data_IF_484505526723
#
_entry.id   IF_484505526723
#
_cell.length_a   1.000
_cell.length_b   1.000
_cell.length_c   1.000
_cell.angle_alpha   90.00
_cell.angle_beta   90.00
_cell.angle_gamma   90.00
#
_symmetry.space_group_name_H-M   'P 1'
#
loop_
_entity.id
_entity.type
_entity.pdbx_description
1 polymer ?
#
# COMPACT_ATOMS: atom_id res chain seq x y z
N UNK A 1 20.47 3.38 -86.18
CA UNK A 1 21.63 3.51 -86.98
C UNK A 1 23.36 3.09 -86.53
N UNK A 2 23.85 2.29 -87.32
CA UNK A 2 25.11 1.74 -87.60
C UNK A 2 25.89 0.95 -86.52
N UNK A 3 25.91 -0.61 -87.06
CA UNK A 3 26.73 -1.20 -87.89
C UNK A 3 27.75 -1.73 -87.21
N UNK A 4 27.71 -3.54 -87.01
CA UNK A 4 28.85 -4.33 -86.76
C UNK A 4 30.56 -3.70 -87.19
N UNK A 5 31.17 -4.74 -87.17
CA UNK A 5 31.21 -6.58 -86.99
C UNK A 5 32.26 -7.22 -85.84
N UNK A 6 32.15 -8.23 -86.47
CA UNK A 6 32.87 -9.56 -86.28
C UNK A 6 33.93 -9.43 -86.64
N UNK A 7 35.01 -10.54 -85.92
CA UNK A 7 36.22 -11.18 -86.54
C UNK A 7 36.20 -12.54 -85.88
N UNK A 8 36.21 -13.02 -86.28
CA UNK A 8 36.29 -15.06 -86.37
C UNK A 8 37.65 -14.74 -86.14
N UNK A 9 38.37 -15.88 -85.39
CA UNK A 9 40.01 -16.69 -85.38
C UNK A 9 39.79 -18.08 -84.53
N UNK A 10 39.57 -18.69 -85.09
CA UNK A 10 39.93 -20.37 -85.29
C UNK A 10 41.23 -20.51 -85.26
N UNK A 11 41.50 -21.47 -83.77
CA UNK A 11 42.85 -22.19 -83.56
C UNK A 11 42.68 -23.08 -82.57
N UNK A 12 42.29 -24.40 -83.22
CA UNK A 12 43.53 -25.38 -82.81
C UNK A 12 43.37 -26.34 -81.88
N UNK A 13 43.45 -27.65 -81.90
CA UNK A 13 42.94 -28.40 -80.92
C UNK A 13 44.07 -29.18 -80.75
N UNK A 14 44.23 -29.53 -79.24
CA UNK A 14 45.33 -30.39 -78.08
C UNK A 14 44.68 -31.26 -77.01
N UNK A 15 44.34 -32.47 -77.97
CA UNK A 15 43.89 -33.48 -76.28
C UNK A 15 44.94 -33.70 -75.43
N UNK A 16 44.55 -33.78 -74.27
CA UNK A 16 45.97 -34.05 -73.00
C UNK A 16 44.52 -34.88 -72.46
N UNK A 17 44.85 -36.08 -72.11
CA UNK A 17 45.08 -37.06 -71.63
C UNK A 17 44.64 -37.35 -70.69
N UNK A 18 44.17 -36.82 -69.38
CA UNK A 18 44.52 -36.48 -67.94
C UNK A 18 43.89 -37.94 -67.71
N UNK A 19 44.28 -38.80 -67.00
CA UNK A 19 44.07 -40.41 -65.94
C UNK A 19 43.10 -39.52 -65.04
N UNK A 20 41.90 -39.41 -64.58
CA UNK A 20 40.97 -38.99 -63.30
C UNK A 20 41.56 -40.57 -62.59
N UNK A 21 42.38 -40.50 -61.56
CA UNK A 21 42.24 -41.45 -60.50
C UNK A 21 40.88 -41.04 -59.70
N UNK A 22 40.56 -42.39 -59.63
CA UNK A 22 38.76 -42.17 -58.82
C UNK A 22 39.26 -42.15 -57.26
N UNK A 23 38.78 -40.37 -56.69
CA UNK A 23 38.74 -40.44 -55.06
C UNK A 23 37.63 -41.63 -54.57
N UNK A 24 37.86 -42.48 -54.02
CA UNK A 24 36.52 -43.11 -53.36
C UNK A 24 36.14 -41.96 -52.36
N UNK A 25 34.91 -41.71 -52.23
CA UNK A 25 34.11 -40.31 -51.86
C UNK A 25 34.19 -41.55 -50.50
N UNK A 26 34.39 -40.93 -49.02
CA UNK A 26 34.29 -41.53 -48.00
C UNK A 26 32.69 -41.83 -48.15
N UNK A 27 32.14 -42.54 -47.26
CA UNK A 27 31.23 -42.73 -47.07
C UNK A 27 30.73 -41.43 -45.97
N UNK A 28 29.40 -41.26 -45.94
CA UNK A 28 29.20 -40.33 -44.66
C UNK A 28 29.57 -41.17 -43.58
N UNK A 29 30.38 -40.35 -42.65
CA UNK A 29 30.32 -40.73 -41.12
C UNK A 29 29.04 -41.37 -40.83
N UNK A 30 28.69 -42.34 -40.08
CA UNK A 30 27.74 -42.75 -39.19
C UNK A 30 27.62 -41.60 -38.00
N UNK A 31 26.66 -40.87 -37.68
CA UNK A 31 26.36 -39.51 -36.78
C UNK A 31 27.14 -40.12 -35.37
N UNK A 32 28.04 -39.54 -34.83
CA UNK A 32 28.66 -40.37 -33.81
C UNK A 32 28.39 -39.89 -32.24
N UNK A 33 27.87 -40.99 -32.03
CA UNK A 33 26.39 -40.93 -30.15
C UNK A 33 27.50 -39.70 -29.64
N UNK A 34 26.90 -38.92 -28.92
CA UNK A 34 27.24 -38.09 -28.20
C UNK A 34 26.93 -38.89 -26.83
N UNK A 35 28.46 -39.01 -25.82
CA UNK A 35 28.16 -40.06 -24.90
C UNK A 35 29.14 -39.22 -23.72
N UNK A 36 28.17 -39.55 -22.32
CA UNK A 36 28.77 -38.97 -21.26
C UNK A 36 30.06 -39.43 -20.80
N UNK A 37 30.97 -39.02 -20.92
CA UNK A 37 32.82 -39.40 -20.65
C UNK A 37 32.49 -39.76 -19.32
N UNK A 38 33.05 -40.11 -18.26
CA UNK A 38 33.57 -40.34 -16.83
C UNK A 38 34.13 -38.96 -16.43
N UNK A 39 34.84 -38.57 -17.14
CA UNK A 39 35.67 -37.11 -16.77
C UNK A 39 34.06 -36.54 -16.63
N UNK A 40 32.97 -35.89 -17.79
CA UNK A 40 31.97 -35.63 -18.08
C UNK A 40 30.77 -35.27 -16.89
N UNK A 41 30.46 -36.51 -17.08
CA UNK A 41 30.22 -36.99 -15.84
C UNK A 41 30.73 -36.55 -14.00
N UNK A 42 31.91 -36.28 -13.67
CA UNK A 42 32.17 -35.79 -12.64
C UNK A 42 31.34 -34.26 -12.20
N UNK A 43 31.54 -33.22 -13.41
CA UNK A 43 31.03 -32.13 -14.02
C UNK A 43 29.91 -31.61 -14.21
N UNK A 44 28.91 -32.58 -14.55
CA UNK A 44 27.93 -32.13 -15.05
C UNK A 44 26.65 -32.83 -13.96
N UNK A 45 25.28 -31.76 -13.80
CA UNK A 45 24.43 -31.91 -12.63
C UNK A 45 23.36 -32.69 -13.47
N UNK A 46 22.85 -33.45 -12.98
CA UNK A 46 21.49 -34.34 -13.77
C UNK A 46 20.25 -34.14 -12.31
N UNK A 47 19.21 -33.49 -12.74
CA UNK A 47 18.12 -32.90 -11.78
C UNK A 47 16.62 -33.68 -12.72
N UNK A 48 15.84 -34.04 -11.97
CA UNK A 48 14.31 -34.85 -12.07
C UNK A 48 13.64 -33.33 -12.72
N UNK A 49 12.57 -32.90 -13.58
CA UNK A 49 11.64 -32.53 -13.95
C UNK A 49 10.48 -32.99 -12.51
N UNK A 50 9.85 -31.90 -12.41
CA UNK A 50 8.81 -31.89 -10.84
C UNK A 50 7.69 -31.41 -11.52
N UNK A 51 6.36 -31.92 -10.98
CA UNK A 51 5.50 -30.96 -11.15
C UNK A 51 4.93 -30.11 -9.91
N UNK A 52 5.12 -28.74 -10.36
CA UNK A 52 4.96 -27.48 -8.96
C UNK A 52 3.59 -26.76 -9.84
N UNK A 53 3.44 -25.82 -8.31
CA UNK A 53 2.36 -24.92 -8.57
C UNK A 53 3.48 -23.91 -9.10
N UNK A 54 2.53 -23.16 -10.06
CA UNK A 54 3.81 -22.05 -10.10
C UNK A 54 2.92 -20.64 -8.88
N UNK A 55 4.10 -20.67 -8.20
CA UNK A 55 3.71 -19.87 -7.02
C UNK A 55 4.50 -18.02 -7.75
N UNK A 56 3.30 -17.64 -7.92
CA UNK A 56 3.49 -15.73 -8.37
C UNK A 56 3.66 -15.15 -7.16
N UNK A 57 5.06 -14.28 -7.04
CA UNK A 57 4.89 -13.44 -5.87
C UNK A 57 5.22 -11.86 -6.77
N UNK A 58 3.56 -11.21 -6.31
CA UNK A 58 3.37 -10.26 -7.04
C UNK A 58 4.08 -9.33 -5.96
N UNK A 59 4.98 -8.33 -6.31
CA UNK A 59 5.74 -6.98 -5.29
C UNK A 59 5.24 -5.79 -5.85
N UNK A 60 4.70 -4.86 -4.70
CA UNK A 60 4.00 -4.32 -4.99
C UNK A 60 5.11 -3.20 -3.43
N UNK A 61 5.35 -1.92 -4.63
CA UNK A 61 5.49 -0.91 -3.59
C UNK A 61 4.19 0.15 -2.69
N UNK A 62 4.56 0.55 -1.60
CA UNK A 62 3.34 1.31 -0.79
C UNK A 62 4.24 1.81 0.11
N UNK A 63 2.79 2.78 1.19
CA UNK A 63 3.42 3.61 2.02
C UNK A 63 2.66 3.16 3.42
N UNK A 64 2.91 3.17 4.70
CA UNK A 64 2.90 2.87 5.93
C UNK A 64 1.64 4.01 5.77
N UNK A 65 0.56 3.93 6.25
CA UNK A 65 -0.40 4.95 6.60
C UNK A 65 -1.38 5.20 8.23
N UNK A 66 -1.78 5.91 8.74
CA UNK A 66 -2.72 5.87 9.48
C UNK A 66 -3.75 5.01 9.58
N UNK A 67 -4.16 4.07 10.48
CA UNK A 67 -5.95 3.94 10.21
C UNK A 67 -7.09 4.77 10.56
N UNK A 68 -7.13 5.53 9.73
CA UNK A 68 -8.49 6.52 9.87
C UNK A 68 -9.29 6.19 10.96
N UNK A 69 -9.52 5.43 11.03
CA UNK A 69 -10.66 5.02 11.79
C UNK A 69 -9.74 5.28 13.53
N UNK A 70 -8.52 5.36 13.85
CA UNK A 70 -8.34 4.91 14.81
C UNK A 70 -7.65 7.10 15.07
N UNK A 71 -7.56 7.40 14.25
CA UNK A 71 -7.30 9.11 13.82
C UNK A 71 -8.54 10.24 14.60
N UNK A 72 -7.97 10.92 15.23
CA UNK A 72 -9.20 12.25 15.42
C UNK A 72 -8.63 13.31 15.45
N UNK A 73 -9.05 14.10 14.66
CA UNK A 73 -8.94 15.47 14.03
C UNK A 73 -9.30 16.59 15.20
N UNK A 74 -8.64 17.49 16.18
CA UNK A 74 -9.03 18.09 16.92
C UNK A 74 -9.21 19.65 16.51
N UNK A 75 -10.29 20.56 16.24
CA UNK A 75 -10.45 21.75 15.77
C UNK A 75 -10.93 22.97 17.06
N UNK A 76 -10.78 23.85 16.17
CA UNK A 76 -10.91 25.26 17.62
C UNK A 76 -12.68 24.99 17.78
N UNK A 77 -13.30 25.34 18.96
CA UNK A 77 -14.57 25.55 18.96
C UNK A 77 -15.03 26.94 18.75
N UNK A 78 -13.51 28.04 18.92
CA UNK A 78 -14.05 29.32 18.68
C UNK A 78 -13.05 30.23 18.74
N UNK A 79 -12.88 31.08 17.40
CA UNK A 79 -11.63 31.77 17.29
C UNK A 79 -10.94 32.29 18.07
N UNK A 80 -9.76 32.48 18.23
CA UNK A 80 -8.72 33.27 19.01
C UNK A 80 -7.33 33.07 19.15
N UNK A 81 -6.21 33.60 20.22
CA UNK A 81 -4.89 33.95 19.95
C UNK A 81 -4.44 32.97 20.77
N UNK A 82 -3.83 31.91 19.95
CA UNK A 82 -3.13 30.57 20.67
C UNK A 82 -2.12 31.27 21.95
N UNK A 83 -2.20 31.05 23.00
CA UNK A 83 -1.28 31.57 24.25
C UNK A 83 -0.02 30.78 24.54
N UNK A 84 -0.21 29.45 24.75
CA UNK A 84 0.67 28.25 24.93
C UNK A 84 0.07 27.05 24.21
N UNK A 85 1.04 26.46 23.39
CA UNK A 85 1.18 24.63 22.87
C UNK A 85 2.00 23.97 24.21
N UNK A 86 1.45 22.72 24.53
CA UNK A 86 1.57 21.83 25.47
C UNK A 86 2.40 20.82 24.69
N UNK A 87 2.02 20.50 23.76
CA UNK A 87 2.34 19.45 23.19
C UNK A 87 3.27 19.18 21.91
N UNK A 88 3.83 18.29 21.19
CA UNK A 88 4.48 18.49 19.97
C UNK A 88 4.28 17.05 19.32
N UNK A 89 4.85 17.28 17.95
CA UNK A 89 4.26 16.02 16.64
C UNK A 89 5.23 14.86 17.93
N UNK A 90 4.76 13.71 17.85
CA UNK A 90 4.96 12.59 18.18
C UNK A 90 4.82 11.99 19.58
N UNK A 91 4.90 13.28 20.45
CA UNK A 91 4.30 13.33 21.77
C UNK A 91 2.84 12.22 22.16
N UNK A 92 3.26 11.54 23.02
CA UNK A 92 2.37 10.35 23.75
C UNK A 92 1.29 10.99 24.52
N UNK A 93 0.00 11.34 24.59
CA UNK A 93 -0.99 12.19 25.01
C UNK A 93 -2.32 11.58 25.91
N UNK A 94 -2.52 11.55 26.97
CA UNK A 94 -3.82 11.09 27.30
C UNK A 94 -5.30 11.57 27.36
N UNK A 95 -5.92 10.66 27.15
CA UNK A 95 -7.46 11.36 27.22
C UNK A 95 -7.65 12.82 27.95
N UNK A 96 -8.42 13.81 28.00
CA UNK A 96 -8.41 14.63 28.84
C UNK A 96 -7.34 15.54 28.89
N UNK A 97 -5.91 15.63 28.34
CA UNK A 97 -4.86 15.87 28.28
C UNK A 97 -4.81 17.71 27.84
N UNK A 98 -4.33 18.46 28.67
CA UNK A 98 -4.07 19.61 27.91
C UNK A 98 -3.05 19.42 26.71
N UNK A 99 -3.53 20.22 25.38
CA UNK A 99 -2.86 20.27 23.89
C UNK A 99 -2.47 21.66 23.72
N UNK A 100 -3.44 22.47 24.26
CA UNK A 100 -3.21 24.24 23.76
C UNK A 100 -3.97 24.84 24.93
N UNK A 101 -3.34 26.04 25.13
CA UNK A 101 -4.64 27.26 25.90
C UNK A 101 -5.01 28.37 24.93
N UNK A 102 -6.05 28.64 24.36
CA UNK A 102 -6.34 29.87 23.56
C UNK A 102 -7.33 30.79 24.29
N UNK A 103 -6.67 31.96 24.10
CA UNK A 103 -7.61 33.21 24.08
C UNK A 103 -8.81 33.88 23.32
N UNK A 104 -9.72 33.94 23.48
CA UNK A 104 -11.18 34.03 22.66
C UNK A 104 -11.98 35.42 23.34
N UNK A 105 -12.03 36.21 22.33
CA UNK A 105 -13.28 37.11 22.63
C UNK A 105 -14.62 36.98 22.40
N UNK A 106 -14.82 35.79 22.07
CA UNK A 106 -15.79 35.06 21.65
C UNK A 106 -16.56 34.73 23.24
N UNK A 107 -15.62 33.78 23.61
CA UNK A 107 -15.69 33.11 25.01
C UNK A 107 -15.80 34.01 26.48
N UNK A 108 -15.59 35.27 26.09
CA UNK A 108 -15.48 36.65 26.85
C UNK A 108 -16.79 36.61 27.02
N UNK A 109 -17.37 37.27 25.64
CA UNK A 109 -19.36 37.49 25.18
C UNK A 109 -19.70 36.63 26.23
N UNK A 110 -19.70 35.37 25.30
CA UNK A 110 -21.07 33.84 25.79
C UNK A 110 -20.32 33.96 27.42
N UNK A 111 -19.49 34.57 28.39
CA UNK A 111 -19.72 34.49 29.89
C UNK A 111 -20.53 35.56 30.31
N UNK A 112 -19.98 37.26 29.69
CA UNK A 112 -21.09 38.49 29.56
C UNK A 112 -22.43 37.77 29.42
N UNK A 113 -22.61 37.45 28.29
CA UNK A 113 -24.18 36.97 28.29
C UNK A 113 -25.28 36.00 29.26
N UNK A 114 -24.32 34.91 29.47
CA UNK A 114 -24.61 34.28 31.12
C UNK A 114 -24.99 34.96 31.88
N UNK A 115 -23.89 36.02 32.54
CA UNK A 115 -23.98 37.03 33.65
C UNK A 115 -25.10 37.75 33.65
N UNK A 116 -25.24 38.45 32.17
CA UNK A 116 -26.86 39.00 31.58
C UNK A 116 -27.71 38.45 32.14
N UNK A 117 -27.85 37.11 31.61
CA UNK A 117 -29.09 37.01 31.60
C UNK A 117 -29.36 36.05 33.01
N UNK A 118 -28.24 36.43 33.95
CA UNK A 118 -28.33 35.60 35.40
C UNK A 118 -29.01 36.56 35.89
N UNK A 119 -29.06 37.63 35.57
CA UNK A 119 -29.63 39.32 36.49
C UNK A 119 -31.12 39.25 36.24
N UNK A 120 -31.01 39.14 34.72
CA UNK A 120 -32.66 39.08 34.26
C UNK A 120 -33.55 37.57 34.91
N UNK A 121 -33.00 36.90 35.44
CA UNK A 121 -33.36 35.52 35.52
C UNK A 121 -33.82 36.11 37.10
N UNK A 122 -32.99 36.63 37.98
CA UNK A 122 -32.58 37.09 38.87
C UNK A 122 -34.36 38.48 39.55
N UNK A 123 -34.28 38.83 38.53
CA UNK A 123 -34.92 40.32 38.56
C UNK A 123 -36.46 39.70 37.98
N UNK A 124 -36.21 38.57 36.99
CA UNK A 124 -37.93 38.04 36.84
C UNK A 124 -38.61 37.07 37.85
N UNK A 125 -37.74 36.28 38.82
CA UNK A 125 -37.83 36.02 39.99
C UNK A 125 -38.60 36.34 40.91
N UNK A 126 -37.81 37.37 41.18
CA UNK A 126 -38.10 38.47 42.43
C UNK A 126 -39.54 39.27 42.23
N UNK A 127 -39.76 39.23 41.04
CA UNK A 127 -41.25 40.20 40.03
C UNK A 127 -42.28 38.78 40.38
N UNK A 128 -41.79 37.59 40.10
CA UNK A 128 -43.11 36.42 40.18
C UNK A 128 -42.92 35.95 42.01
N UNK A 129 -42.05 36.37 42.55
CA UNK A 129 -42.54 35.97 44.05
C UNK A 129 -43.11 36.73 44.43
N UNK A 130 -42.91 38.26 44.25
CA UNK A 130 -43.87 39.21 44.83
C UNK A 130 -45.02 38.97 44.29
N UNK A 131 -45.53 38.94 42.82
CA UNK A 131 -46.50 39.09 42.09
C UNK A 131 -47.64 37.67 43.05
N UNK A 132 -46.89 36.58 43.24
CA UNK A 132 -47.49 35.65 43.91
C UNK A 132 -47.97 35.81 45.34
N UNK A 133 -47.33 36.75 46.11
CA UNK A 133 -47.62 36.60 47.36
C UNK A 133 -48.65 38.18 47.52
N UNK A 134 -48.75 38.90 46.32
CA UNK A 134 -49.90 40.14 46.46
C UNK A 134 -51.13 39.09 45.52
N UNK A 135 -50.89 38.14 44.94
CA UNK A 135 -52.31 37.81 44.56
C UNK A 135 -52.74 36.77 45.54
N UNK A 136 -52.33 36.10 46.48
CA UNK A 136 -52.18 35.04 47.76
C UNK A 136 -53.30 36.17 48.45
N UNK A 137 -52.60 37.31 48.55
CA UNK A 137 -53.22 38.65 49.41
C UNK A 137 -54.82 39.24 48.82
N UNK A 138 -55.24 38.54 47.86
CA UNK A 138 -55.91 38.90 47.03
C UNK A 138 -55.80 40.65 46.15
N UNK A 139 -54.69 40.59 46.13
CA UNK A 139 -54.29 42.44 45.85
C UNK A 139 -54.19 42.20 44.02
N UNK A 140 -53.21 41.05 43.75
CA UNK A 140 -53.02 41.01 42.27
C UNK A 140 -53.92 40.39 41.54
N UNK A 141 -54.30 40.26 40.31
CA UNK A 141 -55.00 39.98 39.62
C UNK A 141 -54.38 38.08 39.07
N UNK A 142 -55.21 37.13 38.99
CA UNK A 142 -54.47 35.57 38.32
C UNK A 142 -53.83 36.15 36.72
N UNK A 143 -54.40 36.79 36.50
CA UNK A 143 -53.71 37.25 34.95
C UNK A 143 -52.05 37.90 35.48
N UNK A 144 -51.95 38.56 35.99
CA UNK A 144 -50.62 39.27 36.61
C UNK A 144 -49.69 38.38 37.30
N UNK A 145 -50.38 37.15 38.04
CA UNK A 145 -49.41 36.27 38.08
C UNK A 145 -48.99 35.33 37.37
N UNK A 146 -49.97 34.84 36.65
CA UNK A 146 -49.63 34.32 35.54
C UNK A 146 -48.85 34.59 34.25
N UNK A 147 -48.71 35.91 33.81
CA UNK A 147 -47.40 37.01 33.59
C UNK A 147 -46.34 37.01 34.06
N UNK A 148 -46.33 37.23 35.55
CA UNK A 148 -44.78 36.96 35.96
C UNK A 148 -44.53 35.86 35.93
N UNK A 149 -45.08 34.88 36.40
CA UNK A 149 -44.56 33.19 36.34
C UNK A 149 -44.29 32.67 34.79
N UNK A 150 -44.46 33.16 33.71
CA UNK A 150 -43.97 33.12 32.43
C UNK A 150 -42.92 33.92 32.25
N UNK A 151 -42.91 35.26 32.61
CA UNK A 151 -41.28 35.98 32.26
C UNK A 151 -40.78 35.19 33.26
N UNK A 152 -40.74 34.67 34.28
CA UNK A 152 -39.52 34.58 35.22
C UNK A 152 -39.34 32.77 34.11
N UNK A 153 -40.40 32.34 33.40
CA UNK A 153 -39.92 30.90 33.02
C UNK A 153 -39.27 31.07 31.58
N UNK A 154 -39.37 32.27 31.07
CA UNK A 154 -38.53 32.78 29.55
C UNK A 154 -37.17 33.05 30.33
N UNK A 155 -37.39 33.95 31.52
CA UNK A 155 -35.82 33.90 31.36
C UNK A 155 -35.04 32.79 31.90
N UNK A 156 -35.91 32.18 32.66
CA UNK A 156 -34.91 30.82 33.21
C UNK A 156 -34.36 29.56 32.11
N UNK A 157 -35.11 29.35 31.16
CA UNK A 157 -34.86 29.10 29.67
C UNK A 157 -34.06 29.88 28.87
N UNK A 158 -33.78 31.03 28.98
CA UNK A 158 -32.85 31.77 28.09
C UNK A 158 -31.51 31.41 28.68
N UNK A 159 -31.30 31.53 30.10
CA UNK A 159 -29.98 30.98 30.40
C UNK A 159 -29.53 29.85 30.56
N UNK A 160 -30.74 28.95 30.77
CA UNK A 160 -30.23 27.78 30.48
C UNK A 160 -29.80 27.01 29.45
N UNK A 161 -30.38 27.65 28.15
CA UNK A 161 -29.88 27.68 27.14
C UNK A 161 -28.25 28.34 26.19
N UNK A 162 -27.71 29.23 27.07
CA UNK A 162 -26.91 29.96 27.05
C UNK A 162 -25.88 29.13 27.79
N UNK A 163 -26.29 28.79 28.87
CA UNK A 163 -25.60 27.22 29.61
C UNK A 163 -24.79 26.41 28.91
N UNK A 164 -25.96 25.70 28.55
CA UNK A 164 -26.09 24.72 28.01
C UNK A 164 -24.94 24.61 26.08
N UNK A 165 -24.73 26.36 25.57
CA UNK A 165 -24.36 26.12 24.39
C UNK A 165 -22.10 26.50 24.59
N UNK A 166 -22.17 27.24 25.69
CA UNK A 166 -20.73 27.16 26.60
C UNK A 166 -20.37 25.55 27.36
N UNK A 167 -21.69 24.54 27.48
CA UNK A 167 -20.77 23.41 27.46
C UNK A 167 -20.49 22.50 26.55
N UNK A 168 -21.13 22.45 25.69
CA UNK A 168 -21.33 21.83 24.57
C UNK A 168 -20.25 22.84 23.40
N UNK A 169 -19.66 24.03 23.74
CA UNK A 169 -18.67 24.54 22.85
C UNK A 169 -17.22 24.03 23.20
N UNK A 170 -16.91 23.83 24.41
CA UNK A 170 -16.00 24.30 25.55
C UNK A 170 -15.56 22.80 26.64
N UNK A 171 -16.31 21.95 26.70
CA UNK A 171 -17.10 20.98 27.80
C UNK A 171 -16.58 21.42 28.91
N UNK A 172 -17.04 22.60 29.53
CA UNK A 172 -16.34 23.06 30.79
C UNK A 172 -15.29 23.54 31.43
N UNK A 173 -14.14 23.66 30.31
CA UNK A 173 -12.92 24.21 30.53
C UNK A 173 -12.91 25.67 29.73
N UNK A 174 -13.82 26.51 29.98
CA UNK A 174 -13.58 27.91 30.14
C UNK A 174 -13.34 28.53 31.12
N UNK A 175 -12.96 29.46 30.63
CA UNK A 175 -13.09 31.24 31.95
C UNK A 175 -13.58 32.11 31.51
N UNK A 176 -13.92 32.90 32.86
CA UNK A 176 -14.31 34.27 31.95
C UNK A 176 -13.56 34.90 31.72
N UNK A 177 -12.24 34.79 32.05
CA UNK A 177 -10.82 35.68 31.24
C UNK A 177 -10.84 35.30 29.95
N UNK A 178 -12.25 34.71 29.51
CA UNK A 178 -11.77 34.17 27.98
C UNK A 178 -10.63 32.98 27.29
N UNK A 179 -10.07 32.51 28.22
CA UNK A 179 -8.87 31.31 28.05
C UNK A 179 -10.21 30.15 27.79
N UNK A 180 -9.83 29.13 27.10
CA UNK A 180 -10.29 27.78 27.04
C UNK A 180 -8.94 27.11 26.43
N UNK A 181 -9.65 25.78 26.77
CA UNK A 181 -8.25 24.69 27.07
C UNK A 181 -8.80 23.34 26.22
N UNK A 182 -7.82 23.21 25.34
CA UNK A 182 -7.91 22.31 24.05
C UNK A 182 -7.67 21.26 24.36
N UNK A 183 -8.30 19.54 24.27
CA UNK A 183 -8.00 18.74 25.29
C UNK A 183 -7.53 17.69 24.23
N UNK A 184 -6.62 16.77 24.72
CA UNK A 184 -6.81 15.39 23.80
C UNK A 184 -8.41 14.47 23.87
N UNK A 185 -8.77 14.35 22.68
CA UNK A 185 -10.46 13.88 22.79
C UNK A 185 -10.15 12.03 23.46
N UNK A 186 -8.73 11.77 23.00
CA UNK A 186 -8.43 9.98 23.16
C UNK A 186 -6.98 9.89 23.56
N UNK A 187 -6.90 8.92 24.31
CA UNK A 187 -5.28 8.61 24.32
C UNK A 187 -4.84 8.29 23.19
N UNK A 188 -3.46 8.54 22.97
CA UNK A 188 -2.46 7.85 21.51
C UNK A 188 -1.37 8.92 21.51
N UNK A 189 -0.73 9.36 20.23
CA UNK A 189 0.07 10.29 19.41
C UNK A 189 -0.47 11.18 18.94
N UNK A 190 0.01 12.53 19.33
CA UNK A 190 0.37 13.64 18.56
C UNK A 190 0.92 13.26 16.28
N UNK A 191 0.09 13.24 15.85
CA UNK A 191 0.34 13.30 14.99
C UNK A 191 1.00 14.12 13.72
N UNK A 192 -0.02 14.62 14.07
CA UNK A 192 -0.10 16.33 13.22
C UNK A 192 -0.43 17.27 14.09
N UNK A 193 0.40 18.88 14.16
CA UNK A 193 0.25 19.30 14.96
C UNK A 193 0.24 20.94 13.78
N UNK A 194 -0.87 21.85 13.53
CA UNK A 194 -0.68 22.55 12.68
C UNK A 194 -1.15 24.30 13.38
N UNK A 195 -0.31 23.94 14.78
CA UNK A 195 -1.17 25.46 15.50
C UNK A 195 0.46 25.80 16.09
N UNK A 196 0.56 27.12 16.48
CA UNK A 196 2.29 27.55 16.80
C UNK A 196 1.65 28.58 18.24
N UNK A 197 2.13 28.21 19.10
CA UNK A 197 2.40 30.01 20.52
C UNK A 197 2.24 31.35 19.67
N UNK A 198 0.97 31.71 19.97
CA UNK A 198 1.03 33.60 19.40
C UNK A 198 0.34 33.31 17.98
N UNK A 199 -0.11 32.50 17.16
CA UNK A 199 -1.42 32.23 16.27
C UNK A 199 -2.38 32.40 16.12
N UNK A 200 -3.35 33.44 15.51
CA UNK A 200 -4.63 33.05 15.51
C UNK A 200 -5.02 32.72 14.64
N UNK A 201 -6.35 32.06 15.64
CA UNK A 201 -7.03 30.57 14.92
C UNK A 201 -8.65 31.10 14.67
N UNK A 202 -8.92 30.43 13.54
CA UNK A 202 -10.54 30.51 12.98
C UNK A 202 -11.12 29.52 13.19
N UNK A 203 -12.58 29.87 14.02
CA UNK A 203 -13.40 28.40 14.35
C UNK A 203 -13.96 27.97 12.38
N UNK A 204 -14.17 29.04 12.10
CA UNK A 204 -14.45 28.90 10.11
C UNK A 204 -13.52 28.15 9.57
N UNK A 205 -12.02 27.91 9.83
CA UNK A 205 -11.25 26.83 9.38
C UNK A 205 -10.97 25.66 9.50
N UNK A 206 -11.08 25.20 8.04
CA UNK A 206 -11.76 23.21 7.92
C UNK A 206 -10.01 22.96 8.84
N UNK A 207 -9.04 23.72 8.64
CA UNK A 207 -8.17 22.94 9.02
C UNK A 207 -8.28 22.51 11.00
N UNK A 208 -7.33 21.46 10.89
CA UNK A 208 -7.50 21.08 12.38
C UNK A 208 -6.47 21.46 12.77
N UNK A 209 -6.32 21.54 14.41
CA UNK A 209 -5.34 21.74 15.33
C UNK A 209 -3.76 20.96 14.92
N UNK A 210 -5.20 19.78 15.57
CA UNK A 210 -4.08 18.65 15.80
C UNK A 210 -4.86 17.30 15.44
N UNK A 211 -4.01 16.44 15.07
CA UNK A 211 -3.96 14.95 14.86
C UNK A 211 -4.14 14.25 15.86
N UNK A 212 -4.68 13.35 16.55
CA UNK A 212 -4.38 12.49 17.65
C UNK A 212 -4.99 10.88 17.27
N UNK A 213 -3.55 9.83 17.07
CA UNK A 213 -4.14 8.42 16.65
C UNK A 213 -3.33 8.06 17.15
N UNK A 214 -3.72 6.36 17.37
CA UNK A 214 -3.32 4.91 18.08
C UNK A 214 -2.26 4.80 16.79
N UNK A 215 -1.36 4.33 16.54
CA UNK A 215 -0.40 3.61 16.06
C UNK A 215 -0.18 1.98 16.35
N UNK A 216 -0.88 1.52 17.35
CA UNK A 216 -1.12 0.15 17.75
C UNK A 216 -1.65 -0.85 16.14
N UNK A 217 -2.43 -0.28 15.87
CA UNK A 217 -2.66 -0.84 14.11
C UNK A 217 -2.15 0.24 13.13
N UNK A 218 -1.80 0.07 12.07
CA UNK A 218 -1.25 0.85 11.14
C UNK A 218 -1.47 -0.19 9.50
N UNK A 219 -1.89 0.92 8.45
CA UNK A 219 -2.09 0.61 7.47
C UNK A 219 -0.96 0.28 6.56
N UNK A 220 -0.38 -0.24 5.05
CA UNK A 220 -0.03 0.44 4.11
C UNK A 220 -1.08 0.08 2.84
N UNK A 221 -1.03 1.50 2.40
CA UNK A 221 -1.53 1.82 1.06
C UNK A 221 -0.69 1.30 -0.08
N UNK A 222 -0.36 0.16 -0.61
CA UNK A 222 -0.15 -0.15 -1.63
C UNK A 222 -0.18 -0.41 -2.95
N UNK A 223 0.38 0.11 -3.76
CA UNK A 223 0.14 0.48 -5.29
C UNK A 223 0.11 -0.63 -6.26
N UNK A 224 -1.30 -0.89 -6.95
CA UNK A 224 -1.34 -1.98 -7.59
C UNK A 224 -1.49 -1.18 -9.33
N UNK A 225 -0.57 -1.96 -10.23
CA UNK A 225 -0.86 -1.12 -11.78
C UNK A 225 -2.22 -2.27 -12.55
N UNK A 226 -2.33 -1.71 -13.38
CA UNK A 226 -3.57 -1.97 -14.26
C UNK A 226 -3.08 -3.73 -14.32
N UNK A 227 -1.81 -4.00 -15.36
CA UNK A 227 -1.46 -5.51 -15.60
C UNK A 227 -2.18 -6.58 -14.21
N UNK A 228 -1.73 -6.07 -12.99
CA UNK A 228 -1.75 -6.58 -11.84
C UNK A 228 -2.96 -6.89 -11.14
N UNK A 229 -3.99 -5.77 -11.39
CA UNK A 229 -5.03 -5.45 -10.93
C UNK A 229 -6.30 -7.21 -10.88
N UNK A 230 -5.99 -7.81 -11.70
CA UNK A 230 -6.30 -10.04 -11.69
C UNK A 230 -5.93 -10.18 -10.56
N UNK A 231 -4.58 -10.00 -10.14
CA UNK A 231 -3.98 -11.01 -9.04
C UNK A 231 -4.46 -10.45 -7.56
N UNK A 232 -4.78 -9.56 -7.48
CA UNK A 232 -5.01 -8.79 -6.04
C UNK A 232 -6.80 -9.13 -5.92
N UNK A 233 -6.98 -9.54 -4.35
CA UNK A 233 -7.82 -9.78 -4.07
C UNK A 233 -8.41 -9.30 -2.19
N UNK A 234 -9.31 -9.00 -1.79
CA UNK A 234 -9.41 -9.27 -0.40
C UNK A 234 -9.41 -10.39 0.40
N UNK A 235 -8.42 -10.43 1.41
CA UNK A 235 -8.81 -11.86 2.41
C UNK A 235 -6.93 -12.22 2.10
N UNK A 236 -6.62 -11.65 0.83
CA UNK A 236 -5.44 -12.60 0.78
C UNK A 236 -4.19 -12.19 1.72
N UNK A 237 -3.34 -13.18 2.15
CA UNK A 237 -2.53 -13.02 3.20
C UNK A 237 -1.03 -12.29 2.35
N UNK A 238 -0.39 -11.31 2.99
CA UNK A 238 0.81 -10.33 2.67
C UNK A 238 2.19 -10.80 2.90
N UNK A 239 3.14 -10.11 2.95
CA UNK A 239 4.59 -10.42 3.24
C UNK A 239 5.05 -8.49 3.52
N UNK A 240 4.97 -7.83 4.13
CA UNK A 240 5.55 -6.70 4.27
C UNK A 240 7.15 -6.76 5.13
N UNK A 241 7.48 -5.94 3.89
CA UNK A 241 9.22 -5.23 4.31
C UNK A 241 9.14 -4.01 4.39
N UNK A 242 9.83 -3.52 5.26
CA UNK A 242 10.65 -2.04 5.15
C UNK A 242 12.15 -1.82 4.85
N UNK A 243 12.32 -0.90 4.38
CA UNK A 243 13.94 -0.36 4.49
C UNK A 243 14.77 0.02 5.57
N UNK A 244 13.50 -0.14 6.95
CA UNK A 244 14.34 0.46 8.17
C UNK A 244 14.98 -0.87 9.16
N UNK A 245 13.83 -1.89 8.87
CA UNK A 245 14.09 -3.16 9.37
C UNK A 245 13.72 -4.26 8.27
N UNK A 246 15.89 -4.29 8.19
CA UNK A 246 16.08 -5.24 6.66
C UNK A 246 15.78 -6.94 7.82
N UNK A 247 14.99 -7.65 6.60
CA UNK A 247 15.36 -9.27 7.28
C UNK A 247 14.36 -8.97 8.18
N UNK A 248 13.38 -7.83 8.64
CA UNK A 248 11.92 -8.41 9.18
C UNK A 248 10.99 -8.11 8.70
N UNK A 249 9.87 -9.57 8.61
CA UNK A 249 8.96 -9.72 8.06
C UNK A 249 7.39 -9.12 9.16
N UNK A 250 6.52 -8.62 8.51
CA UNK A 250 5.33 -8.26 8.91
C UNK A 250 4.36 -9.18 7.75
N UNK A 251 3.59 -9.70 8.47
CA UNK A 251 2.53 -10.07 7.97
C UNK A 251 1.21 -9.62 8.22
N UNK A 252 0.48 -9.41 7.06
CA UNK A 252 -1.08 -8.66 7.07
C UNK A 252 -2.13 -9.13 6.01
N UNK A 253 -3.23 -8.77 5.78
CA UNK A 253 -4.06 -9.41 5.04
C UNK A 253 -4.32 -8.19 4.24
N UNK A 254 -4.91 -7.84 2.57
CA UNK A 254 -5.67 -7.43 2.03
C UNK A 254 -6.61 -7.00 2.89
N UNK A 255 -7.13 -6.22 3.01
CA UNK A 255 -8.82 -5.71 3.94
C UNK A 255 -9.25 -5.53 3.22
N UNK A 256 -8.73 -4.04 1.95
CA UNK A 256 -9.78 -3.53 0.80
C UNK A 256 -8.67 -3.54 -0.39
N UNK A 257 -9.26 -3.75 -1.43
CA UNK A 257 -8.97 -3.01 -2.69
C UNK A 257 -9.98 -1.99 -2.97
N UNK A 258 -9.53 -0.80 -3.98
CA UNK A 258 -10.12 -0.01 -4.23
C UNK A 258 -10.45 -0.36 -5.48
N UNK A 259 -11.97 0.42 -6.11
CA UNK A 259 -12.54 -0.01 -7.14
C UNK A 259 -12.02 0.93 -8.27
N UNK A 260 -11.79 1.96 -7.99
CA UNK A 260 -11.37 3.15 -8.60
C UNK A 260 -9.67 3.79 -8.96
N UNK A 261 -9.16 3.63 -10.33
CA UNK A 261 -7.81 3.85 -10.26
C UNK A 261 -7.44 5.74 -10.26
N UNK A 262 -6.51 6.19 -9.29
CA UNK A 262 -5.58 7.14 -9.39
C UNK A 262 -6.01 8.35 -10.50
N UNK A 263 -6.70 8.95 -11.02
CA UNK A 263 -6.11 9.77 -11.85
C UNK A 263 -4.94 9.81 -12.68
N UNK A 264 -3.75 10.50 -12.25
CA UNK A 264 -2.67 11.05 -12.21
C UNK A 264 -1.31 9.51 -11.86
N UNK A 265 -1.67 8.78 -11.09
CA UNK A 265 -0.80 7.65 -11.24
C UNK A 265 -0.92 6.21 -12.06
N UNK A 266 -2.33 6.33 -12.53
CA UNK A 266 -3.12 5.13 -13.04
C UNK A 266 -2.67 3.93 -12.48
N UNK A 267 -2.84 4.00 -10.95
CA UNK A 267 -2.66 2.45 -9.60
C UNK A 267 -3.92 2.74 -9.03
N UNK A 268 -4.25 1.49 -8.87
CA UNK A 268 -4.91 1.09 -7.81
C UNK A 268 -4.78 0.94 -6.79
N UNK A 269 -5.43 1.61 -5.70
CA UNK A 269 -4.84 1.44 -4.41
C UNK A 269 -5.41 -0.27 -3.71
N UNK A 270 -4.76 -0.86 -3.03
CA UNK A 270 -4.83 -1.60 -1.76
C UNK A 270 -4.32 -1.17 -0.71
N UNK A 271 -5.44 -1.42 0.41
CA UNK A 271 -5.19 -1.89 1.62
C UNK A 271 -4.81 -2.69 2.59
N UNK A 272 -3.86 -2.82 2.99
CA UNK A 272 -3.32 -4.19 4.04
C UNK A 272 -3.46 -3.25 5.23
N UNK A 273 -3.90 -4.63 6.06
CA UNK A 273 -3.99 -4.18 7.24
C UNK A 273 -2.69 -4.61 8.72
N UNK A 274 -1.97 -3.87 8.92
CA UNK A 274 -1.12 -5.06 10.10
C UNK A 274 -0.92 -4.76 11.46
N UNK A 275 -0.81 -5.49 12.33
CA UNK A 275 -0.61 -4.86 13.65
C UNK A 275 0.83 -4.54 14.23
N UNK A 276 0.71 -3.64 14.75
CA UNK A 276 2.33 -2.59 15.65
C UNK A 276 2.20 -2.50 16.71
N UNK A 277 1.99 -3.48 17.60
CA UNK A 277 2.06 -3.40 18.88
C UNK A 277 3.17 -3.01 19.20
N UNK A 278 4.41 -3.14 18.80
CA UNK A 278 5.44 -2.82 19.37
C UNK A 278 5.88 -1.53 18.73
N UNK A 279 5.25 -0.73 18.09
CA UNK A 279 5.21 0.53 17.20
C UNK A 279 6.48 0.43 16.79
N UNK A 280 6.95 -0.61 15.41
CA UNK A 280 8.00 -0.01 14.98
C UNK A 280 7.75 0.54 14.31
N UNK A 281 6.57 0.03 13.52
CA UNK A 281 6.38 0.86 11.61
C UNK A 281 5.70 1.98 11.93
N UNK A 282 6.47 2.75 11.31
CA UNK A 282 6.00 4.88 11.39
C UNK A 282 5.23 4.95 10.54
N UNK A 283 3.97 5.54 10.82
CA UNK A 283 3.67 6.35 9.40
C UNK A 283 4.42 7.14 8.55
N UNK A 284 4.25 7.36 7.13
CA UNK A 284 4.73 7.76 5.89
C UNK A 284 6.75 6.90 5.82
N UNK A 285 6.35 5.85 6.24
CA UNK A 285 7.50 4.54 6.10
C UNK A 285 7.03 3.93 4.53
N UNK A 286 8.42 4.10 3.95
CA UNK A 286 8.24 3.14 2.10
C UNK A 286 7.65 1.50 2.90
N UNK A 287 6.79 0.75 2.24
CA UNK A 287 7.07 -0.45 2.28
C UNK A 287 6.71 -1.10 1.17
N UNK A 288 7.78 -3.00 1.30
CA UNK A 288 6.87 -3.30 -0.05
C UNK A 288 6.13 -4.64 0.32
N UNK A 289 5.31 -4.82 -0.71
CA UNK A 289 4.40 -5.59 -0.04
C UNK A 289 4.06 -6.65 -0.65
N UNK A 290 4.47 -7.77 -0.57
CA UNK A 290 4.68 -9.15 -1.26
C UNK A 290 3.31 -10.02 -1.26
N UNK A 291 2.72 -10.08 -2.48
CA UNK A 291 1.19 -10.91 -2.29
C UNK A 291 1.98 -12.05 -2.46
N UNK A 292 1.30 -13.22 -1.85
CA UNK A 292 1.68 -14.45 -2.40
C UNK A 292 0.12 -15.04 -2.82
N UNK A 293 0.33 -15.15 -4.55
CA UNK A 293 -0.60 -15.44 -5.07
C UNK A 293 0.10 -17.30 -5.75
N UNK A 294 -0.93 -18.08 -4.46
CA UNK A 294 -0.31 -19.30 -4.75
C UNK A 294 -1.67 -19.78 -5.98
N UNK A 295 -1.07 -19.54 -7.05
CA UNK A 295 -1.48 -19.57 -8.53
C UNK A 295 -1.88 -21.20 -8.40
N UNK A 296 -3.43 -21.71 -8.84
CA UNK A 296 -3.35 -22.76 -8.93
C UNK A 296 -2.83 -23.91 -10.02
N UNK A 297 -2.20 -23.00 -11.21
CA UNK A 297 -1.78 -23.67 -12.23
C UNK A 297 -0.85 -24.61 -12.23
N UNK A 298 -0.93 -25.80 -12.46
CA UNK A 298 0.26 -26.60 -11.94
C UNK A 298 1.50 -26.99 -13.57
N UNK A 299 2.44 -26.47 -13.41
CA UNK A 299 3.20 -27.12 -14.44
C UNK A 299 4.61 -27.82 -13.94
N UNK A 300 5.36 -28.38 -14.87
CA UNK A 300 6.85 -28.62 -15.11
C UNK A 300 7.81 -27.83 -15.09
N UNK A 301 8.36 -27.79 -13.64
CA UNK A 301 9.56 -27.04 -13.08
C UNK A 301 11.01 -27.59 -13.35
N UNK A 302 11.94 -27.26 -13.86
CA UNK A 302 13.34 -27.77 -13.77
C UNK A 302 13.69 -26.85 -13.56
N UNK A 303 15.40 -26.94 -12.71
CA UNK A 303 16.00 -25.73 -12.54
C UNK A 303 16.63 -24.65 -13.72
N UNK A 304 16.23 -23.49 -13.56
CA UNK A 304 16.86 -22.62 -14.44
C UNK A 304 17.96 -22.65 -14.98
N UNK A 305 19.30 -23.23 -14.37
CA UNK A 305 20.48 -23.69 -15.01
C UNK A 305 20.22 -24.53 -16.39
N UNK A 306 19.08 -25.22 -16.35
CA UNK A 306 18.89 -26.65 -17.11
C UNK A 306 18.51 -26.44 -18.72
N UNK A 307 17.98 -25.23 -19.27
CA UNK A 307 17.92 -24.78 -20.40
C UNK A 307 19.27 -24.24 -21.02
N UNK A 308 19.10 -23.96 -21.90
CA UNK A 308 20.08 -23.28 -23.37
C UNK A 308 19.02 -22.23 -24.16
N UNK A 309 18.69 -21.37 -24.50
CA UNK A 309 18.58 -20.48 -25.45
C UNK A 309 19.21 -20.23 -26.85
N UNK A 310 18.84 -20.89 -27.43
CA UNK A 310 19.56 -20.61 -28.96
C UNK A 310 18.24 -20.01 -30.33
N UNK A 311 19.11 -18.98 -31.11
CA UNK A 311 18.07 -18.10 -32.00
C UNK A 311 16.72 -18.50 -31.38
N UNK A 312 16.59 -17.99 -30.30
CA UNK A 312 15.09 -17.69 -29.93
C UNK A 312 14.32 -18.86 -29.77
N UNK A 313 15.04 -19.80 -29.74
CA UNK A 313 14.19 -21.33 -29.38
C UNK A 313 15.13 -21.46 -27.87
N UNK A 314 14.22 -22.43 -26.85
CA UNK A 314 14.52 -22.45 -25.60
C UNK A 314 14.73 -24.65 -25.56
N UNK A 315 16.37 -25.35 -25.47
CA UNK A 315 16.34 -26.45 -25.36
C UNK A 315 16.91 -26.89 -24.07
N UNK A 316 16.23 -28.00 -23.61
CA UNK A 316 16.63 -29.29 -22.54
C UNK A 316 17.62 -29.98 -23.56
N UNK A 317 18.63 -30.67 -22.54
CA UNK A 317 19.11 -31.64 -22.81
C UNK A 317 18.61 -32.66 -21.49
N UNK A 318 17.89 -33.68 -22.10
CA UNK A 318 17.42 -34.92 -21.87
C UNK A 318 17.79 -36.01 -21.59
N UNK A 319 18.13 -36.52 -19.78
CA UNK A 319 18.97 -37.92 -19.67
C UNK A 319 18.51 -38.67 -20.05
N UNK A 320 18.77 -39.95 -20.78
CA UNK A 320 17.98 -41.24 -20.68
C UNK A 320 18.94 -42.46 -19.94
N UNK A 321 20.10 -42.33 -20.77
CA UNK A 321 21.43 -42.95 -20.18
C UNK A 321 22.79 -42.24 -20.63
N UNK A 322 23.96 -42.77 -20.19
CA UNK A 322 25.15 -41.92 -21.11
C UNK A 322 25.43 -41.65 -22.59
N UNK A 323 24.98 -42.66 -22.86
CA UNK A 323 25.03 -42.62 -24.20
C UNK A 323 23.71 -42.18 -24.92
N UNK A 324 22.52 -42.35 -24.69
CA UNK A 324 21.12 -41.63 -24.90
C UNK A 324 20.73 -40.08 -24.47
N UNK A 325 21.31 -39.43 -25.15
CA UNK A 325 21.19 -38.28 -24.57
C UNK A 325 20.19 -37.86 -25.82
N UNK A 326 18.98 -36.71 -25.43
CA UNK A 326 18.26 -36.22 -26.37
C UNK A 326 18.00 -34.51 -26.25
N UNK A 327 18.48 -33.98 -27.30
CA UNK A 327 18.10 -32.73 -27.43
C UNK A 327 16.51 -32.45 -27.29
N UNK A 328 16.35 -31.24 -26.58
CA UNK A 328 14.48 -31.43 -26.64
C UNK A 328 14.18 -30.02 -26.90
N UNK A 329 13.64 -29.22 -27.60
CA UNK A 329 12.82 -28.05 -27.85
C UNK A 329 11.71 -27.93 -26.52
N UNK A 330 11.32 -26.66 -25.91
CA UNK A 330 10.66 -26.49 -24.83
C UNK A 330 10.25 -25.09 -25.01
N UNK A 331 8.87 -24.99 -24.36
CA UNK A 331 7.71 -24.15 -24.17
C UNK A 331 7.77 -23.45 -22.67
N UNK A 332 8.59 -22.15 -22.41
CA UNK A 332 8.93 -21.27 -21.31
C UNK A 332 6.99 -20.79 -20.98
N UNK A 333 7.12 -21.17 -20.16
CA UNK A 333 5.79 -20.23 -19.04
C UNK A 333 6.78 -19.25 -18.57
N UNK A 334 7.44 -19.20 -17.41
CA UNK A 334 7.98 -18.37 -16.79
C UNK A 334 9.22 -18.93 -16.11
N UNK A 335 10.17 -18.05 -15.41
CA UNK A 335 11.07 -18.35 -14.85
C UNK A 335 10.80 -17.48 -13.23
N UNK A 336 11.05 -18.12 -11.98
CA UNK A 336 10.96 -17.76 -11.37
C UNK A 336 11.83 -18.30 -10.38
N UNK A 337 12.98 -17.59 -9.40
CA UNK A 337 14.00 -17.54 -8.41
C UNK A 337 15.28 -19.24 -9.48
N UNK A 338 15.32 -19.74 -9.12
CA UNK A 338 15.79 -20.27 -9.61
C UNK A 338 15.15 -22.11 -10.48
N UNK A 339 14.02 -22.22 -10.83
CA UNK A 339 13.41 -22.63 -11.20
C UNK A 339 12.48 -22.60 -12.39
N UNK A 340 12.41 -22.45 -13.55
CA UNK A 340 11.73 -22.36 -15.11
C UNK A 340 10.81 -23.75 -14.88
N UNK A 341 9.30 -22.63 -15.37
CA UNK A 341 8.24 -23.15 -15.40
C UNK A 341 7.85 -23.87 -16.92
N UNK A 342 7.57 -24.90 -17.00
CA UNK A 342 7.24 -25.68 -18.89
C UNK A 342 5.99 -25.89 -19.13
N UNK A 343 5.58 -25.57 -20.49
CA UNK A 343 4.22 -25.72 -21.18
C UNK A 343 4.40 -27.38 -21.83
N UNK A 344 5.26 -26.92 -22.27
CA UNK A 344 5.82 -28.42 -23.37
C UNK A 344 6.90 -28.62 -23.51
N UNK A 345 7.38 -29.89 -24.06
CA UNK A 345 8.68 -30.75 -24.61
C UNK A 345 9.16 -31.09 -23.22
N UNK A 346 8.74 -31.32 -22.21
CA UNK A 346 9.57 -32.56 -21.04
C UNK A 346 8.10 -32.77 -19.92
N UNK A 347 8.58 -33.83 -19.63
CA UNK A 347 7.49 -34.66 -18.44
C UNK A 347 8.06 -34.69 -17.24
N UNK A 348 6.99 -34.69 -16.38
CA UNK A 348 7.16 -35.07 -14.94
C UNK A 348 8.09 -36.31 -14.77
N UNK A 349 9.01 -36.27 -14.42
CA UNK A 349 9.84 -37.66 -14.09
C UNK A 349 11.38 -37.65 -14.96
N UNK A 350 11.00 -36.71 -16.07
CA UNK A 350 11.94 -36.71 -16.80
C UNK A 350 13.38 -36.26 -16.08
N UNK A 351 14.84 -36.41 -16.73
CA UNK A 351 15.84 -36.23 -16.00
C UNK A 351 16.60 -35.40 -17.11
N UNK A 352 16.90 -34.06 -16.54
CA UNK A 352 17.30 -33.13 -17.47
C UNK A 352 19.21 -32.78 -17.06
N UNK A 353 20.06 -32.58 -17.83
CA UNK A 353 21.20 -31.88 -17.44
C UNK A 353 20.88 -30.39 -16.82
N UNK A 354 21.60 -29.97 -15.59
CA UNK A 354 21.21 -28.93 -15.12
C UNK A 354 22.99 -28.03 -14.86
N UNK A 355 23.68 -28.75 -15.54
CA UNK A 355 24.90 -28.02 -15.19
C UNK A 355 26.09 -28.85 -16.43
N UNK A 356 26.93 -27.48 -16.75
CA UNK A 356 27.66 -27.60 -17.91
C UNK A 356 26.49 -28.23 -18.77
N UNK A 357 25.40 -27.94 -19.05
CA UNK A 357 24.41 -28.11 -20.29
C UNK A 357 24.80 -28.03 -22.00
N UNK A 358 25.50 -26.55 -21.99
CA UNK A 358 26.19 -26.20 -22.82
C UNK A 358 26.84 -27.03 -23.81
N UNK A 359 27.93 -27.30 -23.25
CA UNK A 359 28.82 -28.42 -23.97
C UNK A 359 28.29 -29.67 -24.36
N UNK A 360 27.46 -30.56 -23.93
CA UNK A 360 26.97 -30.98 -24.36
C UNK A 360 25.56 -30.82 -25.55
N UNK A 361 24.88 -29.60 -25.57
CA UNK A 361 24.22 -28.90 -26.55
C UNK A 361 25.08 -28.32 -27.87
N UNK A 362 26.31 -28.11 -27.90
CA UNK A 362 27.14 -28.31 -28.66
C UNK A 362 27.59 -29.39 -29.39
N UNK A 363 27.47 -30.64 -28.75
CA UNK A 363 28.41 -31.82 -29.13
C UNK A 363 26.92 -32.42 -29.79
N UNK A 364 26.09 -32.13 -29.13
CA UNK A 364 24.59 -32.57 -30.22
C UNK A 364 24.01 -31.51 -31.07
N UNK A 365 24.28 -30.08 -31.04
CA UNK A 365 24.20 -29.55 -32.30
C UNK A 365 24.93 -30.15 -33.42
N UNK A 366 26.92 -29.91 -33.39
CA UNK A 366 27.57 -29.99 -34.13
C UNK A 366 27.83 -31.51 -34.64
N UNK A 367 26.69 -32.34 -35.11
CA UNK A 367 26.60 -33.87 -34.96
C UNK A 367 25.74 -33.89 -35.83
#
# INVERSE_FOLDING_TARGET
>A
MKITPAISTTILFATILFSCKDKKVAAPEAPQKVCITDSMAKIINIDSATATTIDDELKLSGEISFSDNRVVKVYPFSSGKVMQVKVSIGDRVKQGQTLAIIKSADVVGNYSDISSSGNDLAIAKTQMDNTESLFKNGIATEREYLEAKQNYQKAANSQAKLKAQITINGGGKTSATGEYIVTAPKSGYVLEKKVNEGAFIRNDNTDNMFSIGDIGEVWVMANVYESDIAKVREGQKVNVTTLAYPGRIFTGIIDKVNQILEPDSKVMKIRVRLQNADQALKPQMFANVVVQNKGGQKAVAIPNTAFISDYGKDYVVVYHDKCKLELRAITIIKTIGDKTYISSGINVGEKVISKNELLLFKALTDN
#
